data_IF_298785567136
#
_entry.id   IF_298785567136
#
_cell.length_a   1.000
_cell.length_b   1.000
_cell.length_c   1.000
_cell.angle_alpha   90.00
_cell.angle_beta   90.00
_cell.angle_gamma   90.00
#
_symmetry.space_group_name_H-M   'P 1'
#
loop_
_entity.id
_entity.type
_entity.pdbx_description
1 polymer ?
#
# COMPACT_ATOMS: atom_id res chain seq x y z
N UNK A 1 -26.38 28.77 4.48
CA UNK A 1 -25.19 27.79 3.86
C UNK A 1 -26.14 26.30 4.39
N UNK A 2 -26.31 26.07 2.83
CA UNK A 2 -26.93 24.76 2.14
C UNK A 2 -26.07 23.44 2.73
N UNK A 3 -26.34 22.56 4.08
CA UNK A 3 -25.75 21.66 4.61
C UNK A 3 -26.44 20.13 3.74
N UNK A 4 -25.46 19.36 3.33
CA UNK A 4 -25.45 17.73 2.74
C UNK A 4 -25.20 17.04 3.34
N UNK A 5 -25.88 16.27 3.83
CA UNK A 5 -25.65 14.80 4.63
C UNK A 5 -25.48 13.38 3.93
N UNK A 6 -24.43 13.10 4.46
CA UNK A 6 -24.11 11.71 4.02
C UNK A 6 -23.80 10.93 4.87
N UNK A 7 -24.37 9.43 4.83
CA UNK A 7 -24.55 8.38 5.50
C UNK A 7 -23.58 7.15 5.15
N UNK A 8 -22.42 7.12 6.17
CA UNK A 8 -21.39 5.49 5.64
C UNK A 8 -21.38 5.02 6.83
N UNK A 9 -20.93 3.50 6.55
CA UNK A 9 -20.85 2.79 7.90
C UNK A 9 -18.92 3.32 8.55
N UNK A 10 -18.43 3.35 7.46
CA UNK A 10 -16.61 3.57 7.77
C UNK A 10 -16.75 5.03 6.50
N UNK A 11 -15.62 5.40 7.43
CA UNK A 11 -14.77 6.81 6.42
C UNK A 11 -13.29 6.95 6.54
N UNK A 12 -12.67 6.33 5.08
CA UNK A 12 -11.38 6.64 4.90
C UNK A 12 -10.84 7.91 4.55
N UNK A 13 -9.86 8.64 5.46
CA UNK A 13 -9.61 9.96 4.71
C UNK A 13 -7.85 9.67 4.40
N UNK A 14 -7.98 10.16 3.35
CA UNK A 14 -6.74 9.92 2.06
C UNK A 14 -6.51 8.57 1.04
N UNK A 15 -6.61 8.59 0.02
CA UNK A 15 -6.68 8.21 -1.21
C UNK A 15 -5.38 7.73 -1.73
N UNK A 16 -4.68 7.67 -0.76
CA UNK A 16 -2.97 7.68 -1.53
C UNK A 16 -2.92 5.54 -1.30
N UNK A 17 -1.76 5.04 -1.09
CA UNK A 17 -1.62 3.53 -1.03
C UNK A 17 -2.33 3.25 -0.18
N UNK A 18 -1.86 3.67 1.22
CA UNK A 18 -2.54 2.99 2.44
C UNK A 18 -3.91 3.19 2.59
N UNK A 19 -4.31 4.26 2.10
CA UNK A 19 -6.29 4.29 1.94
C UNK A 19 -7.00 3.51 0.95
N UNK A 20 -6.17 3.56 0.25
CA UNK A 20 -7.01 2.39 -0.94
C UNK A 20 -6.70 1.08 -0.75
N UNK A 21 -5.85 0.67 0.23
CA UNK A 21 -5.58 -1.03 0.10
C UNK A 21 -6.56 -1.03 1.54
N UNK A 22 -7.13 -0.47 2.07
CA UNK A 22 -8.04 -0.08 3.70
C UNK A 22 -8.97 -0.42 3.25
N UNK A 23 -9.47 0.88 2.04
CA UNK A 23 -10.45 0.74 1.00
C UNK A 23 -11.24 -0.80 0.61
N UNK A 24 -10.14 -1.44 0.23
CA UNK A 24 -10.37 -3.18 -0.97
C UNK A 24 -10.59 -3.79 0.29
N UNK A 25 -9.92 -3.76 1.49
CA UNK A 25 -10.02 -4.61 2.20
C UNK A 25 -11.55 -4.43 2.65
N UNK A 26 -12.15 -3.41 3.49
CA UNK A 26 -13.19 -3.42 3.78
C UNK A 26 -14.56 -3.14 3.12
N UNK A 27 -14.11 -2.76 1.83
CA UNK A 27 -15.31 -2.51 0.89
C UNK A 27 -16.53 -3.67 0.97
N UNK A 28 -16.06 -5.24 0.99
CA UNK A 28 -17.42 -6.63 0.63
C UNK A 28 -17.83 -5.84 1.95
N UNK A 29 -17.70 -5.41 3.08
CA UNK A 29 -17.83 -5.17 4.36
C UNK A 29 -18.54 -4.55 5.10
N UNK A 30 -19.11 -3.67 3.98
CA UNK A 30 -19.53 -2.23 4.43
C UNK A 30 -19.67 -1.35 3.48
N UNK A 31 -20.31 -0.17 3.80
CA UNK A 31 -20.54 0.39 3.24
C UNK A 31 -19.46 1.91 3.64
N UNK A 32 -18.85 2.14 2.49
CA UNK A 32 -17.55 3.13 2.90
C UNK A 32 -17.34 4.35 1.89
N UNK A 33 -16.81 5.35 2.58
CA UNK A 33 -16.44 6.56 1.72
C UNK A 33 -14.94 6.80 2.05
N UNK A 34 -14.32 6.93 0.85
CA UNK A 34 -13.16 7.37 0.96
C UNK A 34 -13.44 9.52 0.39
N UNK A 35 -12.08 9.79 1.77
CA UNK A 35 -12.17 11.09 1.58
C UNK A 35 -11.17 11.80 1.05
N UNK A 36 -11.03 12.43 0.44
CA UNK A 36 -9.60 12.80 -0.44
C UNK A 36 -9.33 14.29 -0.81
N UNK A 37 -8.34 14.61 -0.06
CA UNK A 37 -7.78 16.55 -1.13
C UNK A 37 -7.76 16.13 -2.31
N UNK A 38 -6.82 15.58 -3.04
CA UNK A 38 -6.54 15.48 -4.52
C UNK A 38 -6.99 13.99 -5.12
N UNK A 39 -7.26 13.58 -6.24
CA UNK A 39 -7.58 12.73 -7.01
C UNK A 39 -6.31 11.63 -6.91
N UNK A 40 -6.99 9.92 -7.10
CA UNK A 40 -6.05 9.17 -6.48
C UNK A 40 -4.68 9.01 -7.14
N UNK A 41 -4.73 9.20 -7.97
CA UNK A 41 -3.54 9.52 -9.36
C UNK A 41 -2.84 10.15 -9.11
N UNK A 42 -3.17 11.42 -8.27
CA UNK A 42 -2.56 12.73 -8.14
C UNK A 42 -1.65 12.30 -6.17
N UNK A 43 -2.07 11.44 -5.71
CA UNK A 43 -0.84 10.90 -4.80
C UNK A 43 0.08 10.77 -4.27
N UNK A 44 1.09 11.03 -3.18
CA UNK A 44 2.21 10.69 -3.65
C UNK A 44 2.61 9.04 -3.73
N UNK A 45 1.91 8.14 -3.57
CA UNK A 45 2.02 6.66 -4.19
C UNK A 45 1.65 6.20 -5.62
N UNK A 46 1.02 7.53 -5.89
CA UNK A 46 0.46 7.40 -7.29
C UNK A 46 1.57 8.14 -8.39
N UNK A 47 2.01 9.09 -8.14
CA UNK A 47 3.20 10.30 -8.75
C UNK A 47 4.77 9.01 -8.41
N UNK A 48 4.85 8.29 -7.72
CA UNK A 48 6.31 7.84 -7.14
C UNK A 48 6.56 7.02 -8.56
N UNK A 49 8.05 7.45 -8.09
CA UNK A 49 8.72 6.71 -9.80
C UNK A 49 9.82 5.79 -8.75
N UNK A 50 9.93 5.42 -7.97
CA UNK A 50 10.44 4.61 -7.28
C UNK A 50 9.32 2.89 -7.07
N UNK A 51 10.38 1.88 -6.59
CA UNK A 51 9.95 0.40 -6.41
C UNK A 51 9.52 0.21 -5.37
N UNK A 52 8.82 -1.19 -5.28
CA UNK A 52 8.58 -1.56 -3.55
C UNK A 52 9.63 -2.94 -3.06
N UNK A 53 10.60 -2.44 -2.41
CA UNK A 53 12.10 -3.26 -1.65
C UNK A 53 11.15 -4.32 -1.11
N UNK A 54 11.40 -5.45 -1.14
CA UNK A 54 11.18 -7.09 -0.22
C UNK A 54 12.04 -8.48 -0.13
N UNK A 55 12.30 -8.65 0.71
CA UNK A 55 13.34 -9.97 0.88
C UNK A 55 12.80 -10.76 0.19
N UNK A 56 12.53 -11.13 -1.13
CA UNK A 56 11.56 -12.21 -2.02
C UNK A 56 13.22 -13.38 -2.39
N UNK A 57 13.99 -13.27 -1.65
CA UNK A 57 15.61 -14.38 -2.45
C UNK A 57 15.44 -14.78 -3.31
N UNK A 58 14.73 -14.23 -4.44
CA UNK A 58 14.88 -14.51 -5.80
C UNK A 58 15.56 -14.59 -7.04
N UNK A 59 16.52 -13.84 -6.49
CA UNK A 59 18.11 -13.96 -7.57
C UNK A 59 19.17 -14.13 -6.45
N UNK A 60 19.24 -14.06 -5.33
CA UNK A 60 20.29 -14.37 -4.23
C UNK A 60 19.56 -14.44 -3.12
N UNK A 61 20.28 -15.21 -1.98
CA UNK A 61 20.34 -15.41 -0.57
C UNK A 61 20.05 -14.12 0.27
N UNK A 62 18.92 -14.17 0.67
CA UNK A 62 17.97 -13.17 1.31
C UNK A 62 16.83 -13.16 2.43
N UNK A 63 16.90 -12.75 3.45
CA UNK A 63 15.54 -12.77 4.27
C UNK A 63 15.13 -11.15 4.67
N UNK A 64 14.60 -11.12 5.50
CA UNK A 64 13.19 -10.11 5.75
C UNK A 64 14.08 -9.43 7.38
N UNK A 65 15.60 -10.12 7.81
CA UNK A 65 15.90 -9.95 9.26
C UNK A 65 17.08 -8.56 8.21
N UNK A 66 17.64 -9.33 6.98
CA UNK A 66 18.73 -8.12 6.30
C UNK A 66 17.68 -7.00 6.22
N UNK A 67 16.66 -6.82 5.56
CA UNK A 67 15.86 -6.01 5.30
C UNK A 67 15.86 -4.82 6.39
N UNK A 68 15.02 -5.43 7.46
CA UNK A 68 14.97 -4.72 8.86
C UNK A 68 16.37 -3.68 9.39
N UNK A 69 17.31 -4.74 9.24
CA UNK A 69 18.45 -4.27 9.76
C UNK A 69 19.07 -2.89 8.73
N UNK A 70 18.82 -3.06 7.05
CA UNK A 70 19.50 -2.21 6.55
C UNK A 70 18.35 -1.03 6.72
N UNK A 71 17.05 -1.43 6.97
CA UNK A 71 16.23 -0.12 7.29
C UNK A 71 16.47 0.87 8.63
N UNK A 72 16.53 -0.30 9.67
CA UNK A 72 16.93 0.92 11.13
C UNK A 72 18.41 1.53 10.64
N UNK A 73 19.77 0.84 9.91
CA UNK A 73 20.50 1.52 9.68
C UNK A 73 20.75 2.85 8.87
N UNK A 74 19.58 2.65 7.59
CA UNK A 74 19.57 4.09 6.29
C UNK A 74 18.82 4.71 7.47
N UNK A 75 18.13 4.60 8.50
CA UNK A 75 17.22 5.54 9.31
C UNK A 75 17.56 6.28 10.58
N UNK A 76 19.51 5.77 10.21
CA UNK A 76 19.87 6.47 11.52
C UNK A 76 19.56 5.87 12.75
N UNK A 77 19.11 4.82 12.77
CA UNK A 77 18.65 4.17 13.94
C UNK A 77 17.34 5.09 14.90
N UNK A 78 16.99 6.02 13.98
CA UNK A 78 15.91 6.59 14.82
C UNK A 78 14.36 6.27 14.31
N UNK A 79 14.33 4.97 13.25
CA UNK A 79 12.97 4.46 13.40
C UNK A 79 12.66 3.81 14.18
N UNK A 80 10.98 3.58 14.36
CA UNK A 80 10.53 2.48 15.11
C UNK A 80 10.58 1.33 14.97
N UNK A 81 11.88 0.58 15.53
CA UNK A 81 12.08 -0.72 15.50
C UNK A 81 10.65 -1.79 14.92
N UNK A 82 10.21 -1.97 16.22
CA UNK A 82 8.82 -2.81 15.80
C UNK A 82 7.92 -2.71 14.53
N UNK A 83 7.87 -1.11 14.48
CA UNK A 83 6.66 -1.13 13.00
C UNK A 83 7.70 -1.57 11.50
N UNK A 84 9.44 -1.50 11.95
CA UNK A 84 10.45 -1.93 10.52
C UNK A 84 10.29 -3.24 10.27
N UNK A 85 10.07 -3.98 11.51
CA UNK A 85 10.10 -5.70 11.48
C UNK A 85 8.28 -5.79 10.90
N UNK A 86 7.54 -5.49 10.76
CA UNK A 86 6.20 -5.50 10.69
C UNK A 86 6.48 -5.24 8.71
N UNK A 87 7.12 -4.01 8.38
CA UNK A 87 6.95 -3.76 7.36
C UNK A 87 7.92 -4.75 6.53
N UNK A 88 9.15 -4.79 6.88
CA UNK A 88 10.20 -5.95 5.99
C UNK A 88 9.58 -7.28 6.01
N UNK A 89 8.82 -7.73 7.11
CA UNK A 89 8.17 -8.52 7.46
C UNK A 89 7.15 -9.46 5.75
N UNK A 90 5.95 -8.18 6.21
CA UNK A 90 5.08 -8.25 5.11
C UNK A 90 5.58 -7.59 3.72
N UNK A 91 6.49 -6.69 4.04
CA UNK A 91 6.60 -6.55 2.30
C UNK A 91 6.48 -7.68 1.21
N UNK A 92 7.32 -8.73 1.67
CA UNK A 92 6.85 -10.36 0.40
C UNK A 92 6.07 -10.05 0.36
N UNK A 93 5.03 -10.87 1.12
CA UNK A 93 3.30 -10.60 0.65
C UNK A 93 2.57 -9.74 0.46
N UNK A 94 3.49 -8.48 0.28
CA UNK A 94 2.55 -7.18 -0.04
C UNK A 94 3.35 -6.70 -1.92
N UNK A 95 4.33 -7.38 -2.19
CA UNK A 95 4.98 -6.79 -3.34
C UNK A 95 3.79 -8.00 -4.08
N UNK A 96 4.33 -9.42 -3.58
CA UNK A 96 3.21 -10.60 -4.37
C UNK A 96 1.99 -10.26 -5.08
N UNK A 97 1.38 -9.83 -3.86
CA UNK A 97 -0.16 -9.32 -3.73
C UNK A 97 -0.09 -8.31 -5.20
N UNK A 98 0.51 -7.22 -5.17
CA UNK A 98 0.58 -5.99 -6.14
C UNK A 98 1.03 -6.56 -7.30
N UNK A 99 1.58 -7.55 -7.50
CA UNK A 99 1.93 -8.01 -8.84
C UNK A 99 1.00 -8.53 -9.25
N UNK A 100 0.13 -9.39 -8.58
CA UNK A 100 -0.98 -10.56 -8.87
C UNK A 100 -1.99 -9.41 -9.44
N UNK A 101 -2.35 -8.46 -8.56
CA UNK A 101 -3.13 -7.49 -9.12
C UNK A 101 -2.68 -6.87 -10.85
N UNK A 102 -1.62 -6.32 -10.86
CA UNK A 102 -0.95 -5.89 -12.18
C UNK A 102 -1.46 -7.06 -12.95
N UNK A 103 -1.33 -8.53 -13.25
CA UNK A 103 -1.51 -9.17 -14.07
C UNK A 103 -2.63 -9.54 -14.21
N UNK A 104 -4.00 -9.59 -13.08
CA UNK A 104 -5.44 -9.51 -13.53
C UNK A 104 -5.87 -8.55 -14.39
N UNK A 105 -4.74 -7.09 -14.32
CA UNK A 105 -5.72 -6.25 -14.98
C UNK A 105 -5.43 -5.83 -16.42
N UNK A 106 -4.08 -6.38 -16.76
CA UNK A 106 -3.37 -6.19 -17.92
C UNK A 106 -4.37 -6.75 -18.89
N UNK A 107 -4.70 -8.40 -19.12
CA UNK A 107 -5.34 -9.13 -19.76
C UNK A 107 -6.59 -8.14 -19.93
N UNK A 108 -7.35 -7.72 -19.01
CA UNK A 108 -8.50 -7.12 -19.36
C UNK A 108 -8.29 -6.12 -19.90
N UNK A 109 -7.41 -5.09 -19.42
CA UNK A 109 -7.30 -3.99 -20.17
C UNK A 109 -6.54 -4.23 -21.62
N UNK A 110 -5.49 -5.12 -21.96
CA UNK A 110 -5.69 -5.51 -23.40
C UNK A 110 -6.57 -6.43 -24.28
N UNK A 111 -7.40 -7.21 -23.49
CA UNK A 111 -8.23 -8.51 -24.20
C UNK A 111 -9.38 -7.59 -25.11
N UNK A 112 -9.51 -6.50 -25.07
CA UNK A 112 -10.10 -5.87 -26.23
C UNK A 112 -9.87 -6.01 -27.42
#
# INVERSE_FOLDING_TARGET
>A
MKVIKHSFDGVIVGAGGAGLRAAIEAAPHMKLAVITKLYPTRSHTGAAQGGMSAALANVEEDNWNWHAFDTVKGSDYLADQPAVDILCKEAIDAVIESVSYTHLTLPTTFGV
#
